data_IF_077962415598
#
_entry.id   IF_077962415598
#
_cell.length_a   1.000
_cell.length_b   1.000
_cell.length_c   1.000
_cell.angle_alpha   90.00
_cell.angle_beta   90.00
_cell.angle_gamma   90.00
#
_symmetry.space_group_name_H-M   'P 1'
#
loop_
_entity.id
_entity.type
_entity.pdbx_description
1 polymer ?
#
# COMPACT_ATOMS: atom_id res chain seq x y z
N UNK A 1 -0.41 31.34 22.97
CA UNK A 1 1.01 30.75 22.63
C UNK A 1 1.54 29.70 22.84
N UNK A 2 0.81 28.92 24.39
CA UNK A 2 0.93 27.43 24.62
C UNK A 2 0.63 26.75 23.76
N UNK A 3 -0.31 26.84 23.36
CA UNK A 3 -1.47 24.92 22.01
C UNK A 3 -0.32 24.89 21.23
N UNK A 4 0.14 26.12 20.31
CA UNK A 4 0.83 25.57 18.78
C UNK A 4 1.99 25.27 18.98
N UNK A 5 3.11 25.35 20.93
CA UNK A 5 4.15 24.38 20.78
C UNK A 5 3.44 22.81 21.89
N UNK A 6 2.32 22.61 22.18
CA UNK A 6 2.08 21.57 22.61
C UNK A 6 1.55 20.37 21.42
N UNK A 7 1.18 21.01 20.02
CA UNK A 7 0.92 20.40 19.12
C UNK A 7 2.32 19.76 17.97
N UNK A 8 2.85 21.16 18.18
CA UNK A 8 4.24 20.71 17.19
C UNK A 8 5.02 19.39 18.28
N UNK A 9 5.43 19.50 19.32
CA UNK A 9 5.91 18.45 20.31
C UNK A 9 5.14 17.46 20.18
N UNK A 10 4.14 16.86 19.64
CA UNK A 10 3.29 15.34 19.89
C UNK A 10 3.64 15.74 18.13
N UNK A 11 3.16 16.64 17.14
CA UNK A 11 3.82 15.96 15.82
C UNK A 11 5.21 15.06 15.86
N UNK A 12 5.99 15.81 16.19
CA UNK A 12 7.33 15.45 16.60
C UNK A 12 7.30 14.22 17.32
N UNK A 13 6.93 14.09 18.76
CA UNK A 13 6.56 12.39 19.21
C UNK A 13 5.92 11.35 17.95
N UNK A 14 4.80 11.64 17.75
CA UNK A 14 4.85 11.02 16.69
C UNK A 14 5.48 10.69 15.42
N UNK A 15 6.74 11.39 14.64
CA UNK A 15 7.58 11.28 13.56
C UNK A 15 8.83 10.30 14.22
N UNK A 16 9.01 10.45 15.51
CA UNK A 16 10.02 9.74 15.98
C UNK A 16 9.48 8.06 16.65
N UNK A 17 8.62 8.24 16.98
CA UNK A 17 7.69 6.75 16.73
C UNK A 17 7.88 5.81 15.99
N UNK A 18 7.32 6.67 14.43
CA UNK A 18 7.62 6.13 12.94
C UNK A 18 8.96 5.85 12.78
N UNK A 19 9.92 6.46 13.10
CA UNK A 19 11.32 6.58 12.81
C UNK A 19 11.56 5.11 13.48
N UNK A 20 11.60 4.46 14.83
CA UNK A 20 11.51 3.33 15.47
C UNK A 20 10.41 2.06 15.06
N UNK A 21 9.55 2.51 14.63
CA UNK A 21 8.55 1.00 13.89
C UNK A 21 9.47 1.05 12.57
N UNK A 22 10.35 1.80 11.89
CA UNK A 22 10.38 1.83 10.65
C UNK A 22 11.55 1.06 10.18
N UNK A 23 12.68 1.25 11.72
CA UNK A 23 13.81 0.28 11.41
C UNK A 23 13.25 -1.67 12.16
N UNK A 24 11.97 -1.77 12.78
CA UNK A 24 11.38 -2.73 13.21
C UNK A 24 11.13 -3.42 11.73
N UNK A 25 10.37 -2.61 11.16
CA UNK A 25 9.95 -3.39 9.72
C UNK A 25 11.15 -3.37 8.89
N UNK A 26 11.89 -2.84 8.97
CA UNK A 26 13.43 -3.20 7.86
C UNK A 26 13.56 -4.12 8.14
N UNK A 27 14.01 -5.01 9.57
CA UNK A 27 14.41 -6.12 10.49
C UNK A 27 13.48 -6.74 9.75
N UNK A 28 11.92 -7.00 9.83
CA UNK A 28 11.00 -8.28 9.64
C UNK A 28 10.84 -7.96 7.87
N UNK A 29 11.22 -7.18 6.85
CA UNK A 29 11.64 -7.66 5.63
C UNK A 29 13.17 -7.97 5.44
N UNK A 30 13.86 -8.19 5.74
CA UNK A 30 15.35 -8.99 5.18
C UNK A 30 15.12 -10.31 6.67
N UNK A 31 13.93 -10.05 7.91
CA UNK A 31 13.75 -11.94 8.21
C UNK A 31 12.75 -12.50 7.31
N UNK A 32 11.80 -12.03 6.69
CA UNK A 32 11.14 -12.70 5.45
C UNK A 32 12.13 -13.08 4.10
N UNK A 33 13.22 -12.25 3.45
CA UNK A 33 13.54 -12.07 2.26
C UNK A 33 14.52 -13.48 2.85
N UNK A 34 14.81 -13.44 4.20
CA UNK A 34 15.94 -14.74 4.59
C UNK A 34 15.21 -16.11 4.54
N UNK A 35 14.39 -15.95 4.90
CA UNK A 35 13.05 -16.88 5.31
C UNK A 35 13.05 -17.62 3.30
N UNK A 36 12.04 -16.96 2.91
CA UNK A 36 12.32 -16.84 1.83
C UNK A 36 12.79 -17.72 0.61
N UNK A 37 14.10 -17.25 0.89
CA UNK A 37 15.46 -17.83 0.36
C UNK A 37 15.52 -19.09 0.88
N UNK A 38 15.48 -19.15 2.20
CA UNK A 38 16.00 -20.88 2.63
C UNK A 38 14.31 -21.45 1.48
N UNK A 39 13.63 -21.23 1.76
CA UNK A 39 12.39 -22.09 1.63
C UNK A 39 12.55 -22.33 -0.32
N UNK A 40 12.99 -21.20 -0.77
CA UNK A 40 12.94 -21.77 -2.21
C UNK A 40 14.41 -22.51 -2.00
N UNK A 41 15.33 -22.78 -1.65
CA UNK A 41 16.64 -23.67 -1.75
C UNK A 41 16.11 -24.98 -1.16
N UNK A 42 14.74 -25.25 0.30
CA UNK A 42 14.78 -26.07 0.05
C UNK A 42 13.53 -26.87 -1.05
N UNK A 43 13.02 -25.99 -1.95
CA UNK A 43 12.07 -26.53 -3.23
C UNK A 43 12.99 -26.77 -4.42
N UNK A 44 13.86 -26.11 -4.46
CA UNK A 44 15.29 -26.45 -5.20
C UNK A 44 15.43 -27.90 -5.17
N UNK A 45 16.33 -27.97 -3.98
CA UNK A 45 16.83 -29.18 -3.48
C UNK A 45 15.63 -30.35 -3.81
N UNK A 46 14.33 -30.16 -3.19
CA UNK A 46 13.17 -31.50 -3.22
C UNK A 46 13.25 -31.53 -4.95
N UNK A 47 12.78 -30.91 -5.86
CA UNK A 47 12.84 -30.82 -7.10
C UNK A 47 14.41 -31.30 -8.20
N UNK A 48 15.52 -31.29 -7.64
CA UNK A 48 16.70 -32.26 -7.61
C UNK A 48 16.64 -33.55 -7.29
N UNK A 49 15.75 -33.61 -6.35
CA UNK A 49 15.89 -35.44 -5.60
C UNK A 49 14.37 -36.40 -6.01
N UNK A 50 13.35 -35.18 -6.16
CA UNK A 50 11.87 -36.46 -6.57
C UNK A 50 11.45 -35.67 -7.40
N UNK A 51 10.74 -36.92 -8.67
CA UNK A 51 9.64 -35.64 -9.29
C UNK A 51 8.36 -35.23 -8.83
N UNK A 52 7.56 -34.38 -9.78
CA UNK A 52 5.86 -33.55 -8.74
C UNK A 52 5.28 -35.29 -7.86
N UNK A 53 5.63 -36.18 -8.36
CA UNK A 53 4.52 -37.53 -8.04
C UNK A 53 5.45 -38.24 -6.49
N UNK A 54 6.83 -37.19 -6.31
CA UNK A 54 7.25 -37.82 -5.43
C UNK A 54 8.14 -39.06 -5.54
N UNK A 55 8.27 -39.39 -6.73
CA UNK A 55 9.13 -40.81 -7.24
C UNK A 55 10.30 -40.13 -7.31
N UNK A 56 11.63 -41.21 -6.78
CA UNK A 56 13.23 -40.73 -6.39
C UNK A 56 13.40 -40.38 -8.23
N UNK A 57 14.45 -39.14 -8.47
CA UNK A 57 14.87 -38.84 -9.74
C UNK A 57 16.07 -39.85 -10.20
N UNK A 58 16.15 -40.29 -11.61
CA UNK A 58 17.07 -41.52 -11.52
C UNK A 58 18.68 -40.84 -11.64
N UNK A 59 18.44 -39.46 -12.69
CA UNK A 59 19.26 -38.53 -12.80
C UNK A 59 19.82 -37.66 -11.44
N UNK A 60 19.55 -37.70 -9.80
CA UNK A 60 19.42 -37.24 -9.12
C UNK A 60 20.93 -36.87 -8.25
N UNK A 61 21.60 -35.94 -8.46
CA UNK A 61 23.25 -36.26 -8.33
C UNK A 61 23.30 -36.80 -6.08
N UNK A 62 21.87 -37.11 -5.83
CA UNK A 62 21.55 -37.44 -4.50
C UNK A 62 21.01 -39.01 -4.39
N UNK A 63 20.74 -39.65 -5.34
CA UNK A 63 19.71 -40.78 -6.14
C UNK A 63 20.50 -42.11 -4.98
N UNK A 64 22.21 -42.26 -4.78
CA UNK A 64 22.41 -43.03 -4.17
C UNK A 64 22.15 -42.64 -2.28
N UNK A 65 22.29 -41.47 -2.12
CA UNK A 65 21.90 -41.17 -0.72
C UNK A 65 20.18 -41.59 0.00
N UNK A 66 19.28 -41.33 -1.34
CA UNK A 66 18.21 -41.47 -1.02
C UNK A 66 17.55 -42.33 -1.25
N UNK A 67 18.17 -43.36 -2.48
CA UNK A 67 17.69 -44.93 -2.61
C UNK A 67 17.34 -45.99 -1.80
N UNK A 68 18.35 -46.26 -0.38
CA UNK A 68 18.19 -46.98 0.27
C UNK A 68 17.34 -46.26 1.88
N UNK A 69 16.91 -44.93 1.85
CA UNK A 69 16.43 -44.23 2.82
C UNK A 69 15.06 -43.72 2.23
N UNK A 70 14.46 -44.93 2.74
CA UNK A 70 12.28 -44.49 2.13
C UNK A 70 11.73 -43.67 3.06
N UNK A 71 12.95 -43.80 4.25
CA UNK A 71 12.17 -42.25 5.60
C UNK A 71 12.46 -41.28 4.87
N UNK A 72 13.67 -40.80 4.89
CA UNK A 72 14.17 -39.66 4.26
C UNK A 72 13.78 -38.93 2.98
N UNK A 73 13.58 -39.85 1.97
CA UNK A 73 12.97 -39.72 0.68
C UNK A 73 11.38 -39.36 0.60
N UNK A 74 10.64 -39.91 1.65
CA UNK A 74 9.47 -39.62 2.34
C UNK A 74 9.04 -38.34 2.67
N UNK A 75 10.14 -38.02 3.33
CA UNK A 75 10.41 -36.73 4.05
C UNK A 75 10.26 -35.26 3.14
N UNK A 76 11.51 -35.78 2.01
CA UNK A 76 11.78 -34.47 1.16
C UNK A 76 10.51 -34.53 0.50
N UNK A 77 10.10 -35.58 -0.21
CA UNK A 77 9.13 -35.35 -0.87
C UNK A 77 7.56 -34.72 -0.60
N UNK A 78 7.17 -35.23 0.54
CA UNK A 78 6.11 -34.51 1.51
C UNK A 78 6.80 -32.66 1.86
N UNK A 79 7.97 -31.86 1.32
CA UNK A 79 8.04 -30.58 1.15
C UNK A 79 7.27 -30.19 0.47
N UNK A 80 6.40 -28.53 0.85
CA UNK A 80 5.69 -27.52 -0.03
C UNK A 80 5.93 -26.32 0.23
N UNK A 81 7.16 -25.88 -0.15
CA UNK A 81 7.53 -24.30 0.13
C UNK A 81 6.74 -23.45 -0.64
N UNK A 82 5.82 -23.82 -1.68
CA UNK A 82 5.35 -23.26 -2.74
C UNK A 82 4.47 -22.21 -1.85
N UNK A 83 3.27 -22.47 -1.15
CA UNK A 83 2.31 -21.93 -0.44
C UNK A 83 2.80 -21.00 0.85
N UNK A 84 4.34 -21.45 1.65
CA UNK A 84 4.37 -20.18 2.21
C UNK A 84 5.36 -19.17 1.42
N UNK A 85 6.23 -19.74 0.59
CA UNK A 85 7.39 -18.35 -0.15
C UNK A 85 5.59 -17.16 -1.01
N UNK A 86 4.77 -17.98 -1.56
CA UNK A 86 3.34 -16.90 -2.12
C UNK A 86 2.67 -16.03 -0.75
N UNK A 87 2.59 -16.74 0.73
CA UNK A 87 1.95 -16.32 1.77
C UNK A 87 3.72 -15.14 2.05
N UNK A 88 4.54 -15.23 2.17
CA UNK A 88 5.53 -14.86 2.83
C UNK A 88 5.70 -13.43 1.77
N UNK A 89 5.92 -13.77 0.69
CA UNK A 89 5.93 -12.65 -0.47
C UNK A 89 4.75 -11.69 -0.36
N UNK A 90 3.33 -11.96 -0.13
CA UNK A 90 2.23 -11.21 0.67
C UNK A 90 2.29 -10.40 1.18
N UNK A 91 2.97 -10.49 2.32
CA UNK A 91 3.32 -10.34 3.62
C UNK A 91 4.35 -9.21 3.90
N UNK A 92 5.61 -9.54 2.74
CA UNK A 92 6.59 -8.40 2.44
C UNK A 92 6.49 -7.44 1.62
N UNK A 93 5.51 -7.98 1.11
CA UNK A 93 4.91 -6.60 0.01
C UNK A 93 3.66 -5.47 1.24
N UNK A 94 3.12 -5.86 2.26
CA UNK A 94 2.63 -5.54 2.74
C UNK A 94 3.17 -4.56 3.84
N UNK A 95 4.74 -5.53 4.37
CA UNK A 95 5.73 -4.73 4.94
C UNK A 95 6.27 -3.32 4.15
N UNK A 96 6.66 -3.76 3.54
CA UNK A 96 7.61 -2.53 2.54
C UNK A 96 6.31 -1.26 2.11
N UNK A 97 4.76 -1.75 1.95
CA UNK A 97 4.05 -0.68 1.97
C UNK A 97 3.74 0.41 3.30
N UNK A 98 3.98 -0.66 4.48
CA UNK A 98 4.06 0.48 5.49
C UNK A 98 5.24 0.74 5.43
N UNK A 99 6.29 0.46 5.42
CA UNK A 99 7.77 0.81 5.26
C UNK A 99 7.84 2.36 4.84
N UNK A 100 7.45 2.51 3.58
CA UNK A 100 7.37 3.92 2.50
C UNK A 100 6.30 4.76 3.63
N UNK A 101 5.06 4.65 3.92
CA UNK A 101 4.27 5.16 4.90
C UNK A 101 5.17 5.82 5.94
N UNK A 102 5.92 5.10 6.90
CA UNK A 102 6.81 5.30 8.00
C UNK A 102 8.06 5.93 7.77
N UNK A 103 8.53 6.05 6.69
CA UNK A 103 9.68 7.11 5.70
C UNK A 103 9.16 8.13 5.67
N UNK A 104 7.69 8.93 5.74
CA UNK A 104 7.43 10.54 5.90
C UNK A 104 7.73 11.17 6.74
N UNK A 105 8.55 12.09 6.52
CA UNK A 105 8.75 13.00 7.69
C UNK A 105 7.78 13.73 8.12
N UNK A 106 6.07 13.82 7.45
CA UNK A 106 5.12 14.77 7.86
C UNK A 106 3.85 13.98 8.23
N UNK A 107 2.70 14.64 8.54
CA UNK A 107 1.48 13.87 8.71
C UNK A 107 0.55 14.37 7.98
N UNK A 108 -0.10 13.58 7.51
CA UNK A 108 -1.42 13.58 6.20
C UNK A 108 -2.11 13.59 7.09
N UNK A 109 -3.35 15.19 7.03
CA UNK A 109 -4.75 15.69 8.28
C UNK A 109 -5.25 15.57 6.93
N UNK A 110 -6.02 14.65 6.88
CA UNK A 110 -7.83 14.44 6.26
C UNK A 110 -8.87 15.23 6.84
N UNK A 111 -8.78 15.86 5.95
CA UNK A 111 -10.46 16.44 6.45
C UNK A 111 -11.67 16.14 5.55
N UNK A 112 -12.50 15.27 6.21
CA UNK A 112 -13.98 14.42 5.47
C UNK A 112 -15.19 15.21 5.50
N UNK A 113 -15.98 15.01 5.39
CA UNK A 113 -17.32 15.53 5.60
C UNK A 113 -18.62 16.38 4.52
N UNK A 114 -19.71 15.96 4.45
CA UNK A 114 -20.67 16.51 3.81
C UNK A 114 -20.16 18.30 3.14
N UNK A 115 -20.55 19.24 2.20
CA UNK A 115 -20.73 20.08 1.78
C UNK A 115 -21.06 21.31 2.84
N UNK A 116 -20.70 22.40 3.24
CA UNK A 116 -20.89 23.42 3.57
C UNK A 116 -20.41 23.35 5.27
N UNK A 117 -19.77 22.16 5.82
CA UNK A 117 -19.48 21.96 7.05
C UNK A 117 -18.25 22.68 7.20
N UNK A 118 -17.86 23.93 6.85
CA UNK A 118 -16.53 24.46 6.87
C UNK A 118 -15.14 23.87 7.03
N UNK A 119 -14.80 23.09 6.09
CA UNK A 119 -13.73 21.89 5.65
C UNK A 119 -12.55 23.02 5.00
N UNK A 120 -12.60 23.86 4.06
CA UNK A 120 -12.03 24.97 3.96
C UNK A 120 -11.99 25.99 5.14
N UNK A 121 -13.19 26.52 5.66
CA UNK A 121 -12.48 27.35 6.53
C UNK A 121 -11.48 27.22 7.39
N UNK A 122 -11.47 25.34 7.85
CA UNK A 122 -10.97 24.82 8.77
C UNK A 122 -9.32 24.51 8.25
N UNK A 123 -9.18 24.31 7.27
CA UNK A 123 -8.18 23.92 6.43
C UNK A 123 -7.06 25.48 6.37
N UNK A 124 -8.16 26.74 5.96
CA UNK A 124 -7.56 27.97 5.94
C UNK A 124 -7.07 27.59 7.90
N UNK A 125 -7.68 28.08 8.66
CA UNK A 125 -6.82 27.94 9.85
C UNK A 125 -6.02 27.21 10.19
N UNK A 126 -6.30 25.77 9.89
CA UNK A 126 -4.49 24.98 9.91
C UNK A 126 -3.18 25.64 9.37
N UNK A 127 -3.57 25.91 8.30
CA UNK A 127 -2.92 26.08 7.36
C UNK A 127 -2.33 27.62 6.69
N UNK A 128 -2.86 28.54 7.47
CA UNK A 128 -2.63 30.23 7.73
C UNK A 128 -2.58 30.76 6.08
N UNK A 129 -3.27 29.72 5.47
CA UNK A 129 -3.49 30.57 3.83
C UNK A 129 -4.99 30.81 3.77
N UNK A 130 -5.08 32.40 2.98
CA UNK A 130 -6.38 32.50 2.85
C UNK A 130 -6.95 32.15 1.92
N UNK A 131 -8.05 32.87 1.56
CA UNK A 131 -9.52 32.23 0.36
C UNK A 131 -9.04 32.26 -0.74
N UNK A 132 -8.33 33.28 -1.02
CA UNK A 132 -6.89 32.92 -2.77
C UNK A 132 -6.78 31.60 -2.74
N UNK A 133 -5.93 31.26 -1.59
CA UNK A 133 -5.52 29.64 -2.12
C UNK A 133 -6.40 28.34 -1.64
N UNK A 134 -7.00 28.93 -0.77
CA UNK A 134 -8.21 27.78 -0.59
C UNK A 134 -9.86 28.72 -0.29
N UNK A 135 -10.16 28.69 -1.70
CA UNK A 135 -11.70 28.97 -1.74
C UNK A 135 -12.59 27.89 -0.10
N UNK A 136 -13.08 29.33 0.00
CA UNK A 136 -14.24 29.37 1.04
C UNK A 136 -15.78 30.32 0.60
N UNK A 137 -16.47 29.73 0.37
CA UNK A 137 -17.55 30.17 -0.32
C UNK A 137 -18.94 29.76 1.00
N UNK A 138 -19.93 31.04 1.11
CA UNK A 138 -20.94 30.90 1.69
C UNK A 138 -22.24 30.61 1.24
N UNK A 139 -21.94 30.37 -0.44
CA UNK A 139 -22.79 29.99 -0.96
C UNK A 139 -22.76 28.40 -1.81
N UNK A 140 -23.12 28.32 -2.85
CA UNK A 140 -23.26 27.18 -3.56
C UNK A 140 -21.48 26.30 -3.68
N UNK A 141 -21.80 24.77 -4.17
CA UNK A 141 -20.52 24.14 -4.47
C UNK A 141 -19.50 24.72 -4.40
N UNK A 142 -18.45 25.04 -3.73
CA UNK A 142 -17.37 25.96 -4.03
C UNK A 142 -15.91 24.39 -4.12
N UNK A 143 -15.81 23.47 -3.53
CA UNK A 143 -14.92 22.35 -3.52
C UNK A 143 -15.38 20.97 -4.92
N UNK A 144 -15.74 21.04 -5.28
CA UNK A 144 -15.79 19.85 -6.54
C UNK A 144 -14.35 18.91 -6.57
N UNK A 145 -13.17 19.62 -6.58
CA UNK A 145 -11.84 18.72 -6.30
C UNK A 145 -11.16 18.73 -4.93
N UNK A 146 -10.46 17.16 -4.99
CA UNK A 146 -9.53 16.51 -3.58
C UNK A 146 -8.55 18.19 -3.82
N UNK A 147 -8.87 18.56 -2.70
CA UNK A 147 -7.28 19.24 -2.36
C UNK A 147 -6.46 18.83 -1.43
N UNK A 148 -5.25 18.93 -1.83
CA UNK A 148 -4.23 18.60 -1.23
C UNK A 148 -3.29 19.91 -0.42
N UNK A 149 -3.13 20.45 0.77
CA UNK A 149 -2.14 21.16 1.09
C UNK A 149 -0.87 20.57 1.64
N UNK A 150 0.01 20.92 1.07
CA UNK A 150 1.71 20.44 1.58
C UNK A 150 2.22 21.44 2.43
N UNK A 151 2.73 21.10 3.10
CA UNK A 151 4.14 22.08 4.32
C UNK A 151 4.95 21.68 3.17
N UNK A 152 5.30 22.68 2.34
CA UNK A 152 6.84 22.65 1.86
C UNK A 152 8.15 23.48 2.35
N UNK A 153 9.31 23.71 2.50
CA UNK A 153 10.39 24.01 2.40
C UNK A 153 10.79 25.37 1.73
N UNK A 154 9.90 25.18 0.69
CA UNK A 154 10.31 26.61 -0.81
C UNK A 154 9.73 27.44 -0.73
N UNK A 155 10.08 29.20 -0.51
CA UNK A 155 9.39 29.98 -0.40
C UNK A 155 7.85 30.83 -0.62
N UNK A 156 7.76 29.49 -2.16
CA UNK A 156 6.79 30.26 -3.03
C UNK A 156 5.40 28.86 -3.11
N UNK A 157 4.11 29.69 -2.99
CA UNK A 157 3.36 28.55 -2.79
C UNK A 157 3.48 27.62 -4.50
N UNK A 158 2.74 26.56 -4.64
CA UNK A 158 2.94 25.94 -5.88
C UNK A 158 1.43 24.96 -5.93
N UNK A 159 0.33 25.59 -6.59
CA UNK A 159 -0.78 24.72 -7.22
C UNK A 159 -0.48 23.92 -7.99
N UNK A 160 -0.29 22.17 -7.77
CA UNK A 160 -0.59 21.30 -8.97
C UNK A 160 -2.24 20.80 -9.39
N UNK A 161 -2.84 21.09 -10.42
CA UNK A 161 -4.19 20.90 -10.52
C UNK A 161 -4.06 19.33 -11.60
N UNK A 162 -4.77 18.24 -10.79
CA UNK A 162 -4.55 17.08 -12.19
C UNK A 162 -6.10 17.16 -12.49
N UNK A 163 -6.96 17.15 -13.76
CA UNK A 163 -7.72 16.94 -14.60
C UNK A 163 -8.06 15.66 -14.23
N UNK A 164 -9.10 15.14 -14.23
CA UNK A 164 -9.85 14.13 -14.72
C UNK A 164 -9.43 13.33 -16.02
N UNK A 165 -9.22 12.27 -16.26
CA UNK A 165 -9.45 11.78 -17.63
C UNK A 165 -10.52 11.55 -18.22
N UNK A 166 -10.63 11.68 -19.13
CA UNK A 166 -12.65 10.92 -19.77
C UNK A 166 -12.87 9.70 -19.45
N UNK A 167 -11.61 8.79 -19.24
CA UNK A 167 -11.89 7.70 -19.09
C UNK A 167 -12.14 7.48 -17.39
N UNK A 168 -11.16 8.25 -16.29
CA UNK A 168 -11.87 8.50 -15.47
C UNK A 168 -13.31 9.07 -14.49
N UNK A 169 -13.46 9.84 -15.28
CA UNK A 169 -14.66 10.08 -15.37
C UNK A 169 -15.96 9.27 -16.24
N UNK A 170 -15.97 8.33 -17.32
CA UNK A 170 -16.27 7.30 -17.33
C UNK A 170 -16.44 6.09 -16.30
N UNK A 171 -15.51 5.72 -15.26
CA UNK A 171 -15.24 4.73 -14.84
C UNK A 171 -16.35 5.11 -13.57
N UNK A 172 -16.39 6.56 -12.80
CA UNK A 172 -17.08 6.97 -12.14
C UNK A 172 -18.50 6.78 -12.44
N UNK A 173 -19.26 7.63 -13.86
CA UNK A 173 -20.13 7.56 -13.84
C UNK A 173 -20.88 6.01 -13.91
N UNK A 174 -19.87 4.96 -14.44
CA UNK A 174 -20.26 3.11 -14.55
C UNK A 174 -20.72 3.17 -13.00
N UNK A 175 -19.84 3.17 -12.06
CA UNK A 175 -19.85 2.82 -10.85
C UNK A 175 -21.36 3.34 -9.99
N UNK A 176 -21.74 4.77 -10.72
CA UNK A 176 -22.70 5.27 -9.94
C UNK A 176 -24.00 4.41 -10.69
N UNK A 177 -23.77 4.14 -11.65
CA UNK A 177 -25.20 3.80 -12.27
C UNK A 177 -24.69 2.66 -12.02
N UNK A 178 -23.88 1.38 -11.66
CA UNK A 178 -24.08 0.36 -11.52
C UNK A 178 -24.20 0.20 -9.88
N UNK A 179 -24.11 1.34 -8.98
CA UNK A 179 -25.05 1.13 -7.68
C UNK A 179 -26.37 1.67 -7.36
N UNK A 180 -27.02 2.53 -8.94
CA UNK A 180 -28.10 2.44 -9.11
C UNK A 180 -29.08 1.77 -9.36
N UNK A 181 -28.77 0.68 -10.25
CA UNK A 181 -29.22 -0.11 -11.55
C UNK A 181 -29.60 -1.26 -10.55
N UNK A 182 -28.80 -1.81 -10.40
CA UNK A 182 -27.91 -3.19 -9.59
C UNK A 182 -27.56 -4.20 -11.21
N UNK A 183 -27.73 -3.21 -12.13
CA UNK A 183 -27.24 -3.94 -13.65
C UNK A 183 -25.83 -3.96 -14.02
N UNK A 184 -25.12 -4.09 -14.13
CA UNK A 184 -23.48 -4.42 -14.91
C UNK A 184 -23.79 -4.23 -16.30
N UNK A 185 -24.48 -2.94 -17.10
CA UNK A 185 -24.18 -2.14 -17.68
C UNK A 185 -22.68 -1.49 -18.15
N UNK A 186 -21.90 -1.89 -19.12
CA UNK A 186 -20.58 -0.82 -19.34
C UNK A 186 -20.91 0.27 -20.58
N UNK A 187 -20.50 0.97 -19.57
CA UNK A 187 -20.67 2.52 -21.01
C UNK A 187 -18.97 2.49 -21.62
N UNK A 188 -19.11 2.74 -23.08
CA UNK A 188 -17.67 2.74 -23.24
C UNK A 188 -17.20 3.93 -24.00
N UNK A 189 -18.29 5.03 -23.96
CA UNK A 189 -17.95 6.42 -24.61
C UNK A 189 -19.07 7.01 -23.51
N UNK A 190 -18.66 8.66 -23.91
CA UNK A 190 -19.13 9.74 -23.66
C UNK A 190 -20.45 9.69 -24.35
N UNK A 191 -20.78 9.62 -25.44
CA UNK A 191 -21.89 9.83 -26.27
C UNK A 191 -23.30 8.45 -25.85
N UNK A 192 -22.62 8.00 -24.83
CA UNK A 192 -23.04 6.40 -24.51
C UNK A 192 -24.70 7.14 -22.95
N UNK A 193 -23.88 8.18 -22.80
CA UNK A 193 -24.51 8.88 -21.35
C UNK A 193 -25.80 9.65 -21.79
#
# INVERSE_FOLDING_TARGET
>A
MSESMGIRAKIDEIIAARKARKTLLDQRIQDLDAAIAVAERMDELRRSVVSEDGTLLPQSPYYDIFADNVKMLSAIAGVSAGPFIEDARKLREGYEALNTRFQRDFINIAVVGPARQGKSRLLQSISGLDSRCIPAFDGDHCTGARSVVENGSNQHVRACIAFKTQGDVLQEVQEYLNTISNKTEHIYNIDDL
#
